data_IF_128519433712
#
_entry.id   IF_128519433712
#
_cell.length_a   1.000
_cell.length_b   1.000
_cell.length_c   1.000
_cell.angle_alpha   90.00
_cell.angle_beta   90.00
_cell.angle_gamma   90.00
#
_symmetry.space_group_name_H-M   'P 1'
#
loop_
_entity.id
_entity.type
_entity.pdbx_description
1 polymer ?
#
# COMPACT_ATOMS: atom_id res chain seq x y z
N UNK A 1 33.36 8.63 -6.46
CA UNK A 1 32.46 8.45 -5.76
C UNK A 1 30.77 8.28 -6.86
N UNK A 2 30.49 7.14 -6.91
CA UNK A 2 29.59 6.38 -8.37
C UNK A 2 28.11 7.10 -7.31
N UNK A 3 27.79 7.89 -7.64
CA UNK A 3 26.27 8.47 -7.54
C UNK A 3 25.90 9.17 -8.83
N UNK A 4 25.00 7.81 -9.40
CA UNK A 4 24.52 8.25 -10.57
C UNK A 4 23.84 7.00 -11.22
N UNK A 5 24.18 5.90 -10.76
CA UNK A 5 24.17 4.59 -11.70
C UNK A 5 22.31 3.99 -11.63
N UNK A 6 21.48 4.24 -10.51
CA UNK A 6 20.30 3.98 -10.94
C UNK A 6 18.94 5.17 -10.24
N UNK A 7 18.02 4.26 -10.82
CA UNK A 7 16.45 5.60 -10.27
C UNK A 7 16.63 4.85 -8.94
N UNK A 8 15.82 5.24 -7.71
CA UNK A 8 15.08 4.65 -6.78
C UNK A 8 13.47 4.95 -6.81
N UNK A 9 13.27 3.83 -6.61
CA UNK A 9 11.13 4.32 -6.65
C UNK A 9 11.03 3.68 -5.41
N UNK A 10 10.44 4.68 -4.67
CA UNK A 10 9.71 4.38 -3.35
C UNK A 10 8.25 4.04 -3.68
N UNK A 11 7.25 2.84 -3.10
CA UNK A 11 6.49 2.30 -3.58
C UNK A 11 5.83 2.02 -1.95
N UNK A 12 4.55 3.03 -2.00
CA UNK A 12 4.10 2.68 -0.56
C UNK A 12 2.69 2.16 -0.49
N UNK A 13 2.67 1.09 0.25
CA UNK A 13 2.10 0.11 0.55
C UNK A 13 1.04 -0.33 1.77
N UNK A 14 0.28 -1.32 2.27
CA UNK A 14 -0.30 -1.30 3.56
C UNK A 14 0.85 -1.97 4.33
N UNK A 15 0.92 -0.97 5.63
CA UNK A 15 2.06 -0.97 6.79
C UNK A 15 2.01 -2.59 7.34
N UNK A 16 3.13 -2.92 7.78
CA UNK A 16 3.48 -4.68 7.84
C UNK A 16 2.74 -5.61 7.13
N UNK A 17 2.73 -5.07 5.82
CA UNK A 17 2.35 -6.13 4.51
C UNK A 17 3.40 -5.87 3.41
N UNK A 18 4.52 -5.68 4.07
CA UNK A 18 5.35 -5.31 2.67
C UNK A 18 6.03 -6.18 2.14
N UNK A 19 6.34 -7.35 2.73
CA UNK A 19 6.35 -8.41 2.27
C UNK A 19 5.73 -9.56 1.12
N UNK A 20 4.01 -9.29 1.39
CA UNK A 20 2.92 -9.41 1.04
C UNK A 20 2.88 -8.74 -0.63
N UNK A 21 3.39 -7.22 -0.41
CA UNK A 21 3.40 -6.41 -1.24
C UNK A 21 4.26 -6.67 -2.81
N UNK A 22 5.44 -6.75 -2.30
CA UNK A 22 6.28 -7.60 -2.92
C UNK A 22 6.10 -8.04 -3.89
N UNK A 23 5.40 -9.80 -3.56
CA UNK A 23 5.23 -10.71 -4.04
C UNK A 23 3.70 -10.40 -5.07
N UNK A 24 2.68 -9.16 -4.89
CA UNK A 24 1.89 -8.37 -6.26
C UNK A 24 2.64 -7.79 -6.85
N UNK A 25 3.90 -7.57 -6.82
CA UNK A 25 4.45 -6.18 -7.62
C UNK A 25 4.48 -6.74 -9.25
N UNK A 26 4.19 -6.35 -10.40
CA UNK A 26 4.20 -7.11 -11.68
C UNK A 26 5.78 -7.16 -12.04
N UNK A 27 5.71 -8.79 -12.76
CA UNK A 27 6.55 -9.02 -12.97
C UNK A 27 7.70 -8.56 -13.78
N UNK A 28 6.93 -7.42 -14.30
CA UNK A 28 8.26 -6.29 -15.01
C UNK A 28 8.92 -5.72 -14.90
N UNK A 29 8.32 -5.22 -13.51
CA UNK A 29 9.24 -3.89 -12.39
C UNK A 29 10.07 -4.52 -11.63
N UNK A 30 9.36 -5.69 -11.24
CA UNK A 30 10.51 -6.83 -10.40
C UNK A 30 11.92 -7.13 -11.34
N UNK A 31 11.18 -7.07 -12.58
CA UNK A 31 12.88 -7.82 -13.73
C UNK A 31 13.69 -6.61 -13.76
N UNK A 32 12.83 -5.30 -13.65
CA UNK A 32 13.76 -4.13 -13.86
C UNK A 32 14.65 -3.51 -12.84
N UNK A 33 13.86 -4.28 -11.66
CA UNK A 33 15.04 -3.59 -10.04
C UNK A 33 15.81 -4.40 -10.35
N UNK A 34 16.97 -3.84 -10.30
CA UNK A 34 18.45 -4.62 -9.78
C UNK A 34 18.36 -4.95 -7.90
N UNK A 35 17.39 -4.19 -7.06
CA UNK A 35 17.51 -4.11 -5.67
C UNK A 35 15.82 -3.99 -5.27
N UNK A 36 15.25 -4.83 -4.44
CA UNK A 36 13.78 -4.64 -3.74
C UNK A 36 14.38 -4.34 -2.27
N UNK A 37 14.44 -3.38 -1.64
CA UNK A 37 14.57 -3.33 -0.18
C UNK A 37 13.17 -2.89 0.39
N UNK A 38 13.07 -3.45 1.97
CA UNK A 38 11.66 -2.92 2.62
C UNK A 38 12.39 -3.04 4.22
N UNK A 39 11.32 -2.52 5.14
CA UNK A 39 11.54 -3.25 6.52
C UNK A 39 10.01 -3.30 6.60
N UNK A 40 9.76 -4.42 7.18
CA UNK A 40 8.20 -4.94 8.02
C UNK A 40 7.60 -3.28 9.11
N UNK A 41 6.70 -2.68 8.47
CA UNK A 41 5.89 -1.98 9.16
C UNK A 41 6.43 -0.64 9.18
N UNK A 42 7.02 -0.29 8.09
CA UNK A 42 7.27 1.02 7.57
C UNK A 42 5.80 1.63 6.41
N UNK A 43 5.65 0.54 5.59
CA UNK A 43 4.89 0.82 4.62
C UNK A 43 5.28 1.06 3.57
N UNK A 44 6.29 0.83 3.47
CA UNK A 44 7.24 1.42 1.85
C UNK A 44 7.99 0.09 1.82
N UNK A 45 8.53 0.08 0.12
CA UNK A 45 9.19 -0.85 -0.69
C UNK A 45 10.33 0.14 -1.55
N UNK A 46 11.86 0.27 -1.57
CA UNK A 46 12.27 0.96 -2.18
C UNK A 46 13.02 0.08 -3.64
N UNK A 47 12.43 0.46 -4.27
CA UNK A 47 13.25 -0.32 -5.92
C UNK A 47 14.65 0.47 -6.11
N UNK A 48 15.35 -0.40 -6.97
CA UNK A 48 16.68 0.20 -7.14
C UNK A 48 16.35 -0.43 -8.94
N UNK A 49 16.44 0.64 -10.05
CA UNK A 49 16.27 0.17 -11.27
C UNK A 49 17.40 1.05 -11.71
N UNK A 50 18.37 0.33 -12.45
CA UNK A 50 19.34 0.85 -13.34
C UNK A 50 18.89 1.54 -14.40
N UNK A 51 19.87 2.59 -14.37
CA UNK A 51 19.94 3.76 -15.72
C UNK A 51 20.29 3.45 -16.96
N UNK A 52 21.22 2.30 -16.96
CA UNK A 52 21.83 1.40 -18.48
C UNK A 52 20.77 1.16 -19.46
N UNK A 53 19.34 1.52 -19.25
CA UNK A 53 18.46 0.86 -20.44
C UNK A 53 17.23 1.76 -20.14
N UNK A 54 17.54 2.83 -20.58
CA UNK A 54 16.40 4.33 -20.59
C UNK A 54 15.28 3.63 -21.28
N UNK A 55 15.00 3.47 -22.37
CA UNK A 55 13.83 3.10 -22.70
C UNK A 55 12.83 1.91 -21.94
N UNK A 56 13.31 1.00 -21.31
CA UNK A 56 13.32 -0.15 -20.59
C UNK A 56 12.42 0.09 -19.49
N UNK A 57 13.37 1.31 -19.04
CA UNK A 57 13.13 2.29 -17.76
C UNK A 57 11.89 2.83 -17.81
N UNK A 58 11.39 3.70 -18.87
CA UNK A 58 10.47 4.42 -19.43
C UNK A 58 9.44 3.76 -19.56
N UNK A 59 9.43 2.14 -20.32
CA UNK A 59 8.46 1.71 -20.44
C UNK A 59 7.84 1.30 -19.43
N UNK A 60 8.60 0.45 -18.07
CA UNK A 60 8.09 -0.43 -16.93
C UNK A 60 7.37 1.17 -16.38
N UNK A 61 7.92 2.46 -16.24
CA UNK A 61 7.20 3.70 -15.63
C UNK A 61 6.40 3.65 -15.62
N UNK A 62 6.10 3.79 -17.34
CA UNK A 62 4.96 4.36 -17.61
C UNK A 62 3.38 2.96 -17.26
N UNK A 63 4.10 1.61 -17.40
CA UNK A 63 3.36 0.70 -17.13
C UNK A 63 3.05 0.35 -15.91
N UNK A 64 3.99 0.85 -14.91
CA UNK A 64 3.82 1.35 -13.20
C UNK A 64 2.52 2.60 -13.54
N UNK A 65 2.21 3.13 -14.13
CA UNK A 65 1.68 4.80 -13.93
C UNK A 65 0.23 4.37 -14.53
N UNK A 66 0.18 3.92 -15.67
CA UNK A 66 -0.89 3.05 -16.11
C UNK A 66 -2.07 1.99 -15.85
N UNK A 67 -1.14 1.06 -14.80
CA UNK A 67 -1.82 -0.12 -14.13
C UNK A 67 -1.10 -0.40 -12.90
N UNK A 68 -1.32 0.70 -12.05
CA UNK A 68 -0.79 0.46 -10.91
C UNK A 68 -1.39 -0.82 -9.95
N UNK A 69 -0.59 -1.52 -8.97
CA UNK A 69 -0.58 -2.68 -8.75
C UNK A 69 -1.57 -2.21 -7.62
N UNK A 70 -2.55 -3.59 -7.55
CA UNK A 70 -3.39 -3.18 -6.72
C UNK A 70 -3.24 -2.91 -4.92
N UNK A 71 -2.04 -3.55 -4.46
CA UNK A 71 -1.64 -3.27 -3.28
C UNK A 71 -1.02 -2.05 -3.51
N UNK A 72 -0.48 -0.63 -4.05
CA UNK A 72 -0.15 0.49 -3.62
C UNK A 72 -1.39 1.89 -3.29
N UNK A 73 -0.31 2.38 -2.26
CA UNK A 73 -1.32 3.88 -2.14
C UNK A 73 -0.63 4.75 -2.97
N UNK A 74 0.83 4.89 -3.13
CA UNK A 74 1.25 5.94 -3.89
C UNK A 74 3.07 5.56 -4.51
N UNK A 75 3.42 5.59 -5.47
CA UNK A 75 4.60 5.60 -6.03
C UNK A 75 5.67 7.63 -6.28
N UNK A 76 6.83 6.91 -5.64
CA UNK A 76 7.55 8.24 -5.79
C UNK A 76 8.81 8.15 -6.52
N UNK A 77 9.83 8.50 -6.80
CA UNK A 77 10.94 8.94 -7.33
C UNK A 77 11.73 9.92 -6.68
N UNK A 78 12.95 8.75 -5.75
CA UNK A 78 13.88 9.50 -5.43
C UNK A 78 14.23 10.55 -5.75
N UNK A 79 14.16 11.66 -5.04
CA UNK A 79 15.48 13.36 -5.55
C UNK A 79 16.55 13.20 -4.60
N UNK A 80 16.69 12.48 -2.96
CA UNK A 80 17.62 12.55 -2.68
C UNK A 80 17.39 12.43 -1.00
N UNK A 81 18.24 12.21 -0.33
CA UNK A 81 18.06 12.71 1.28
C UNK A 81 18.70 13.66 1.94
N UNK A 82 17.64 14.71 3.32
CA UNK A 82 18.37 15.29 3.57
C UNK A 82 18.64 15.03 5.00
N UNK A 83 19.93 15.05 5.43
CA UNK A 83 20.43 14.53 6.78
C UNK A 83 19.81 15.58 8.16
N UNK A 84 19.23 14.90 9.01
CA UNK A 84 18.98 15.53 10.15
C UNK A 84 19.30 15.48 11.57
N UNK A 85 20.46 16.16 11.75
CA UNK A 85 21.07 15.50 13.26
C UNK A 85 20.18 14.97 14.45
N UNK A 86 20.48 13.96 15.13
CA UNK A 86 19.70 13.56 16.03
C UNK A 86 19.57 14.34 17.10
N UNK A 87 20.77 15.69 17.81
CA UNK A 87 21.03 16.33 18.41
C UNK A 87 19.02 17.42 18.11
N UNK A 88 19.85 17.90 16.70
CA UNK A 88 18.32 18.68 16.18
C UNK A 88 16.75 18.25 16.01
N UNK A 89 16.95 16.81 16.01
CA UNK A 89 15.60 16.42 15.51
C UNK A 89 14.62 15.92 16.98
N UNK A 90 15.79 15.57 18.16
CA UNK A 90 15.15 14.98 19.59
C UNK A 90 14.68 16.48 19.79
N UNK A 91 15.12 18.21 19.26
CA UNK A 91 15.37 19.01 20.21
C UNK A 91 13.70 20.11 19.53
N UNK A 92 12.48 20.14 19.77
CA UNK A 92 11.28 20.19 19.07
C UNK A 92 11.88 21.81 18.50
N UNK A 93 11.98 22.77 19.24
CA UNK A 93 13.00 23.76 19.17
C UNK A 93 14.09 24.24 18.07
N UNK A 94 15.06 23.29 17.86
CA UNK A 94 15.97 23.38 17.08
C UNK A 94 15.66 22.76 16.12
N UNK A 95 14.55 21.93 15.64
CA UNK A 95 13.93 21.02 14.63
C UNK A 95 13.14 21.99 13.70
N UNK A 96 11.96 22.52 14.45
CA UNK A 96 11.73 23.87 13.84
C UNK A 96 12.53 24.91 13.14
N UNK A 97 13.62 25.46 14.01
CA UNK A 97 14.36 26.49 13.40
C UNK A 97 15.51 26.10 12.35
N UNK A 98 15.98 24.56 12.35
CA UNK A 98 16.27 24.10 11.28
C UNK A 98 15.69 23.77 10.20
N UNK A 99 14.43 23.70 9.79
CA UNK A 99 13.54 23.65 9.33
C UNK A 99 13.52 24.88 8.35
N UNK A 100 13.07 26.03 9.51
CA UNK A 100 12.95 27.81 8.83
C UNK A 100 14.03 27.69 7.95
N UNK A 101 15.16 27.65 8.63
CA UNK A 101 16.83 27.75 7.95
C UNK A 101 16.88 26.97 6.68
N UNK A 102 15.80 26.38 6.36
CA UNK A 102 16.26 25.33 4.73
C UNK A 102 16.85 23.93 5.08
N UNK A 103 16.69 23.49 6.27
CA UNK A 103 17.37 22.43 6.39
C UNK A 103 19.01 22.38 6.47
N UNK A 104 19.25 23.85 7.10
CA UNK A 104 20.56 24.01 7.53
C UNK A 104 21.04 24.21 9.18
N UNK A 105 22.07 24.10 9.42
CA UNK A 105 22.73 24.34 10.71
C UNK A 105 23.02 25.25 10.67
N UNK A 106 22.86 26.17 11.94
CA UNK A 106 23.58 27.48 11.59
C UNK A 106 23.20 28.67 10.59
N UNK A 107 23.97 29.71 10.62
CA UNK A 107 24.32 30.98 10.07
C UNK A 107 25.40 30.56 9.17
N UNK A 108 26.17 29.72 8.74
CA UNK A 108 27.42 30.03 7.83
C UNK A 108 26.91 29.37 6.42
N UNK A 109 28.07 29.91 5.61
CA UNK A 109 28.15 29.67 4.43
C UNK A 109 28.98 28.76 4.03
N UNK A 110 29.35 27.60 5.17
CA UNK A 110 30.41 26.67 4.84
C UNK A 110 30.03 25.45 4.94
N UNK A 111 28.72 24.91 5.60
CA UNK A 111 28.41 23.77 5.55
C UNK A 111 28.55 22.72 4.15
N UNK A 112 29.07 22.33 3.57
CA UNK A 112 29.20 20.88 2.56
C UNK A 112 27.89 20.22 3.11
N UNK A 113 26.55 19.86 3.10
CA UNK A 113 25.62 19.42 3.51
C UNK A 113 25.29 19.44 2.34
N UNK A 114 25.67 18.58 1.45
CA UNK A 114 25.04 18.40 0.00
C UNK A 114 23.89 18.20 -0.25
N UNK A 115 22.91 18.92 0.02
CA UNK A 115 21.26 18.62 0.14
C UNK A 115 21.06 18.65 -1.94
N UNK A 116 22.03 17.94 -2.42
CA UNK A 116 21.91 17.92 -4.24
C UNK A 116 21.00 17.00 -4.17
N UNK A 117 19.73 17.96 -4.15
CA UNK A 117 18.28 17.09 -4.75
C UNK A 117 18.52 17.14 -6.34
N UNK A 118 18.69 15.90 -6.73
CA UNK A 118 18.18 15.31 -8.11
C UNK A 118 17.47 15.83 -8.74
N UNK A 119 16.62 17.27 -8.82
CA UNK A 119 14.93 17.73 -9.37
C UNK A 119 15.08 17.44 -10.90
N UNK A 120 15.91 17.32 -11.37
CA UNK A 120 16.03 17.61 -12.67
C UNK A 120 15.45 16.33 -12.94
N UNK A 121 16.69 15.38 -12.89
CA UNK A 121 16.32 14.01 -13.43
C UNK A 121 15.20 13.20 -12.77
N UNK A 122 14.17 13.53 -11.72
CA UNK A 122 13.17 12.90 -11.05
C UNK A 122 11.96 13.41 -12.07
N UNK A 123 11.90 14.84 -12.29
CA UNK A 123 10.93 15.55 -13.08
C UNK A 123 11.01 15.14 -14.32
N UNK A 124 12.10 14.94 -15.14
CA UNK A 124 12.18 14.70 -16.62
C UNK A 124 11.88 13.15 -16.71
N UNK A 125 11.90 12.38 -16.14
CA UNK A 125 11.57 10.79 -15.68
C UNK A 125 10.03 10.67 -15.43
N UNK A 126 9.42 11.88 -14.55
CA UNK A 126 8.11 11.81 -14.05
C UNK A 126 7.42 12.54 -15.73
N UNK A 127 7.76 13.23 -16.32
CA UNK A 127 7.52 14.17 -17.38
C UNK A 127 6.90 12.82 -18.51
N UNK A 128 8.14 12.00 -19.06
CA UNK A 128 8.22 11.55 -20.08
C UNK A 128 7.63 9.68 -19.89
N UNK A 129 7.81 9.38 -18.38
CA UNK A 129 6.56 8.06 -17.90
C UNK A 129 5.01 8.98 -17.99
N UNK A 130 4.53 9.84 -18.03
CA UNK A 130 2.95 10.30 -18.42
C UNK A 130 3.02 10.54 -19.64
N UNK A 131 3.95 10.81 -20.71
CA UNK A 131 3.26 11.77 -22.18
C UNK A 131 3.05 10.43 -23.25
N UNK A 132 3.49 8.70 -23.09
CA UNK A 132 3.46 7.99 -23.74
C UNK A 132 2.08 7.41 -23.50
N UNK A 133 0.89 7.78 -24.19
CA UNK A 133 0.07 7.03 -24.20
C UNK A 133 0.24 5.64 -25.11
N UNK A 134 0.00 4.53 -24.74
CA UNK A 134 -0.35 3.45 -25.15
C UNK A 134 -1.12 3.97 -26.82
N UNK A 135 -0.03 3.14 -27.93
CA UNK A 135 -0.24 3.62 -29.18
C UNK A 135 -1.64 3.09 -29.43
N UNK A 136 -2.61 4.49 -29.76
CA UNK A 136 -3.43 4.51 -30.74
C UNK A 136 -3.17 5.72 -31.50
N UNK A 137 -2.92 4.49 -33.32
CA UNK A 137 -3.00 5.40 -34.57
C UNK A 137 -3.89 6.44 -34.49
N UNK A 138 -2.95 7.76 -34.46
CA UNK A 138 -3.78 9.18 -35.22
C UNK A 138 -2.39 9.63 -35.42
N UNK A 139 -1.43 10.24 -36.29
CA UNK A 139 -0.62 10.98 -36.68
C UNK A 139 -1.13 12.26 -37.03
N UNK A 140 -1.09 13.61 -35.97
CA UNK A 140 -1.07 14.79 -36.80
C UNK A 140 -0.36 15.63 -36.06
N UNK A 141 0.51 16.36 -36.46
CA UNK A 141 1.62 17.19 -36.28
C UNK A 141 1.35 18.38 -36.40
N UNK A 142 1.79 19.07 -35.22
CA UNK A 142 1.36 20.86 -35.33
C UNK A 142 2.54 21.63 -34.66
N UNK A 143 3.27 22.09 -35.24
CA UNK A 143 4.20 23.59 -34.86
C UNK A 143 4.42 23.83 -33.40
N UNK A 144 5.19 23.67 -32.66
CA UNK A 144 5.47 24.42 -31.31
C UNK A 144 5.79 25.68 -31.58
N UNK A 145 5.41 27.14 -32.01
CA UNK A 145 5.77 27.99 -31.59
C UNK A 145 5.54 28.77 -30.14
N UNK A 146 6.56 29.33 -29.45
CA UNK A 146 6.54 30.21 -28.33
C UNK A 146 5.60 30.40 -27.37
N UNK A 147 4.88 29.53 -26.52
CA UNK A 147 4.46 29.56 -25.40
C UNK A 147 5.03 29.84 -24.56
N UNK A 148 4.80 30.73 -23.47
CA UNK A 148 4.74 30.82 -21.92
C UNK A 148 4.35 30.08 -21.26
N UNK A 149 5.54 29.39 -20.60
CA UNK A 149 5.15 27.91 -19.74
C UNK A 149 4.09 28.15 -19.37
N UNK A 150 3.11 27.74 -18.77
CA UNK A 150 2.17 27.92 -17.59
C UNK A 150 3.05 27.63 -16.34
N UNK A 151 2.59 28.40 -15.30
CA UNK A 151 3.43 28.93 -14.05
C UNK A 151 3.28 27.32 -13.49
N UNK A 152 3.75 26.16 -13.41
CA UNK A 152 3.63 24.66 -12.84
C UNK A 152 3.15 25.12 -11.34
N UNK A 153 1.72 24.19 -11.10
CA UNK A 153 1.38 24.48 -9.43
C UNK A 153 1.65 23.23 -8.91
N UNK A 154 2.59 23.44 -7.51
CA UNK A 154 2.84 21.81 -6.69
C UNK A 154 2.00 21.84 -5.15
N UNK A 155 2.50 21.00 -5.09
CA UNK A 155 2.01 20.88 -3.32
C UNK A 155 3.22 19.74 -2.66
N UNK A 156 3.28 20.16 -1.66
CA UNK A 156 4.44 19.66 -0.64
C UNK A 156 3.98 19.37 0.21
N UNK A 157 3.98 17.75 0.69
CA UNK A 157 3.48 16.70 1.52
C UNK A 157 4.74 16.23 2.36
N UNK A 158 4.54 15.41 3.56
CA UNK A 158 5.19 15.15 4.30
C UNK A 158 4.38 13.78 5.24
N UNK A 159 5.01 12.57 5.10
CA UNK A 159 4.50 11.16 5.59
C UNK A 159 5.11 11.21 6.76
N UNK A 160 4.91 11.25 7.92
CA UNK A 160 5.73 10.67 9.36
C UNK A 160 5.80 9.36 9.56
N UNK A 161 5.08 8.21 8.49
CA UNK A 161 5.19 7.17 9.10
C UNK A 161 4.84 6.63 10.85
N UNK A 162 5.70 5.71 11.03
CA UNK A 162 5.68 5.43 12.38
C UNK A 162 6.47 6.56 13.40
N UNK A 163 7.03 7.33 13.04
CA UNK A 163 8.27 8.29 13.77
C UNK A 163 7.18 9.25 14.44
N UNK A 164 7.80 9.65 16.03
CA UNK A 164 7.28 10.57 16.31
C UNK A 164 7.84 11.42 16.76
N UNK A 165 7.74 13.13 16.71
CA UNK A 165 8.52 14.02 17.66
C UNK A 165 7.74 14.73 18.23
N UNK A 166 8.01 15.22 19.61
CA UNK A 166 7.08 16.36 20.09
C UNK A 166 6.91 17.76 19.28
N UNK A 167 6.25 18.17 19.43
CA UNK A 167 6.34 19.77 19.65
C UNK A 167 6.67 20.20 17.74
N UNK A 168 6.27 19.78 17.33
CA UNK A 168 6.93 19.64 15.26
C UNK A 168 5.92 19.06 14.72
N UNK A 169 5.06 19.57 13.78
CA UNK A 169 3.82 18.70 12.83
C UNK A 169 4.31 18.80 11.65
N UNK A 170 3.82 17.45 11.24
CA UNK A 170 3.93 17.29 9.83
C UNK A 170 4.10 18.70 8.74
N UNK A 171 3.02 19.30 8.97
CA UNK A 171 2.51 20.66 8.37
C UNK A 171 3.97 21.04 8.50
N UNK A 172 4.77 21.12 9.53
CA UNK A 172 5.48 22.50 9.46
C UNK A 172 6.77 21.83 8.91
N UNK A 173 6.85 20.01 8.88
CA UNK A 173 8.03 20.22 7.77
C UNK A 173 7.87 19.75 6.40
N UNK A 174 6.46 19.61 5.79
CA UNK A 174 6.21 19.74 4.96
C UNK A 174 6.28 21.45 4.46
N UNK A 175 6.01 22.31 5.12
CA UNK A 175 5.93 23.72 4.28
C UNK A 175 7.84 24.12 4.20
N UNK A 176 8.14 23.44 4.95
CA UNK A 176 10.00 23.67 5.02
C UNK A 176 10.18 22.79 3.50
N UNK A 177 9.80 21.84 3.07
CA UNK A 177 9.92 20.85 2.14
C UNK A 177 9.34 22.13 0.86
N UNK A 178 8.04 22.14 0.72
CA UNK A 178 7.80 23.32 -0.39
C UNK A 178 8.62 24.58 -0.47
N UNK A 179 9.06 25.49 0.83
CA UNK A 179 10.29 26.26 0.50
C UNK A 179 11.36 25.85 -0.13
N UNK A 180 11.97 25.00 0.16
CA UNK A 180 13.16 24.50 -0.57
C UNK A 180 12.53 23.88 -2.25
N UNK A 181 11.50 23.19 -2.17
CA UNK A 181 10.72 23.39 -4.11
C UNK A 181 10.93 24.43 -4.80
N UNK A 182 10.15 25.57 -3.98
CA UNK A 182 10.12 26.91 -4.32
C UNK A 182 11.18 27.55 -4.52
N UNK A 183 12.53 27.69 -3.74
CA UNK A 183 14.14 28.13 -4.18
C UNK A 183 14.44 27.05 -5.48
N UNK A 184 14.25 25.61 -5.16
CA UNK A 184 14.74 25.17 -6.69
C UNK A 184 13.93 25.59 -7.90
N UNK A 185 12.26 25.93 -7.77
CA UNK A 185 11.73 26.37 -9.23
C UNK A 185 10.96 27.66 -8.55
N UNK A 186 11.58 28.62 -8.93
CA UNK A 186 11.14 30.13 -8.22
C UNK A 186 9.97 30.77 -9.07
N UNK A 187 9.45 29.72 -10.54
CA UNK A 187 8.55 30.34 -11.07
C UNK A 187 7.07 29.40 -10.85
N UNK A 188 7.45 28.37 -9.82
CA UNK A 188 6.11 27.19 -9.18
C UNK A 188 5.04 27.80 -8.17
N UNK A 189 3.94 27.59 -8.31
CA UNK A 189 2.69 27.92 -7.32
C UNK A 189 2.59 27.29 -6.29
N UNK A 190 2.74 27.33 -5.39
CA UNK A 190 1.72 26.14 -4.68
C UNK A 190 0.33 26.77 -4.67
N UNK A 191 -0.38 24.88 -4.72
CA UNK A 191 -1.54 24.87 -4.84
C UNK A 191 -1.68 23.62 -3.91
N UNK A 192 -2.71 23.36 -2.93
CA UNK A 192 -3.29 22.38 -1.80
C UNK A 192 -3.86 21.64 -2.44
N UNK A 193 -4.97 22.04 -3.40
CA UNK A 193 -6.15 20.87 -3.78
C UNK A 193 -6.09 20.42 -5.57
N UNK A 194 -5.67 21.56 -6.31
CA UNK A 194 -5.41 20.75 -7.31
C UNK A 194 -3.92 21.55 -7.87
N UNK A 195 -2.83 20.56 -8.41
CA UNK A 195 -1.57 20.82 -8.50
C UNK A 195 -0.80 19.69 -9.71
N UNK A 196 0.13 19.99 -9.97
CA UNK A 196 0.49 19.41 -11.46
C UNK A 196 1.60 18.18 -10.81
N UNK A 197 2.47 18.71 -9.76
CA UNK A 197 3.18 18.02 -9.06
C UNK A 197 3.52 17.93 -7.47
N UNK A 198 3.21 16.55 -7.11
CA UNK A 198 3.48 16.30 -5.75
C UNK A 198 4.59 16.10 -4.80
N UNK A 199 5.56 17.02 -4.38
CA UNK A 199 6.91 16.76 -3.65
C UNK A 199 5.99 15.89 -2.49
N UNK A 200 6.76 15.06 -1.78
CA UNK A 200 6.61 14.03 -0.87
C UNK A 200 8.19 13.92 0.04
N UNK A 201 8.15 14.59 1.51
CA UNK A 201 9.18 14.44 2.44
C UNK A 201 8.48 12.73 3.31
N UNK A 202 9.43 12.32 3.52
CA UNK A 202 9.22 11.04 4.14
C UNK A 202 10.40 10.74 5.93
N UNK A 203 10.18 10.39 6.63
CA UNK A 203 11.23 9.84 7.62
C UNK A 203 11.58 8.90 7.29
N UNK A 204 12.83 8.48 6.68
CA UNK A 204 13.55 7.23 6.66
C UNK A 204 14.55 6.27 7.72
N UNK A 205 13.89 5.38 8.28
CA UNK A 205 14.80 5.16 9.17
C UNK A 205 16.13 4.03 8.94
N UNK A 206 17.37 3.95 8.95
CA UNK A 206 17.82 2.84 8.14
C UNK A 206 16.93 1.52 7.55
N UNK A 207 16.62 1.29 6.43
CA UNK A 207 16.19 0.04 5.91
C UNK A 207 17.19 -0.76 5.73
N UNK A 208 17.20 -1.94 6.91
CA UNK A 208 17.37 -3.38 6.79
C UNK A 208 17.35 -3.69 5.44
N UNK A 209 18.45 -4.18 4.32
CA UNK A 209 18.29 -4.49 3.23
C UNK A 209 17.45 -6.58 3.44
N UNK A 210 16.26 -6.34 2.72
CA UNK A 210 16.09 -7.69 2.45
C UNK A 210 15.95 -7.75 0.75
N UNK A 211 17.46 -8.61 0.69
CA UNK A 211 16.80 -8.84 -1.29
C UNK A 211 16.01 -9.85 -0.96
N UNK A 212 15.38 -10.05 -2.51
CA UNK A 212 14.43 -10.57 -3.31
C UNK A 212 14.97 -10.84 -4.88
N UNK A 213 15.74 -11.97 -4.83
CA UNK A 213 16.45 -12.04 -6.04
C UNK A 213 14.98 -13.12 -6.73
N UNK A 214 14.04 -13.00 -7.77
CA UNK A 214 13.26 -13.44 -7.71
C UNK A 214 13.83 -15.16 -8.22
N UNK A 215 13.52 -16.35 -8.19
CA UNK A 215 13.72 -17.50 -8.76
C UNK A 215 13.16 -17.38 -10.04
N UNK A 216 14.12 -17.53 -11.30
CA UNK A 216 13.57 -17.57 -12.68
C UNK A 216 13.38 -18.50 -13.10
N UNK A 217 11.74 -18.21 -14.15
CA UNK A 217 11.85 -19.35 -14.34
C UNK A 217 12.26 -19.84 -15.19
N UNK A 218 12.13 -21.05 -15.44
CA UNK A 218 13.26 -22.11 -16.14
C UNK A 218 11.99 -22.93 -16.81
N UNK A 219 11.52 -22.33 -18.19
CA UNK A 219 10.52 -23.27 -18.87
C UNK A 219 11.46 -24.65 -19.30
N UNK A 220 10.70 -25.78 -18.93
CA UNK A 220 10.76 -26.95 -19.27
C UNK A 220 9.45 -27.90 -19.55
N UNK A 221 9.02 -27.86 -20.71
CA UNK A 221 7.51 -28.83 -21.43
C UNK A 221 7.13 -29.93 -20.17
N UNK A 222 6.12 -30.23 -19.52
CA UNK A 222 5.04 -30.87 -18.24
C UNK A 222 5.22 -32.11 -19.83
N UNK A 223 5.73 -32.92 -19.36
CA UNK A 223 4.91 -34.94 -18.81
C UNK A 223 4.74 -34.62 -18.31
N UNK A 224 3.44 -35.30 -17.97
CA UNK A 224 2.76 -36.09 -16.49
C UNK A 224 3.70 -37.21 -16.29
N UNK A 225 4.33 -37.08 -15.28
CA UNK A 225 4.01 -38.39 -14.26
C UNK A 225 4.23 -38.32 -12.72
N UNK A 226 3.09 -38.69 -12.14
CA UNK A 226 3.03 -38.69 -10.59
C UNK A 226 3.71 -38.47 -9.31
N UNK A 227 3.82 -37.47 -8.28
CA UNK A 227 4.14 -37.54 -7.38
C UNK A 227 4.45 -35.51 -6.65
N UNK A 228 3.29 -35.51 -6.10
CA UNK A 228 3.49 -34.34 -5.03
C UNK A 228 3.66 -33.98 -3.91
N UNK A 229 4.44 -33.94 -3.67
CA UNK A 229 5.82 -33.84 -2.13
C UNK A 229 5.11 -32.06 -2.11
N UNK A 230 5.16 -31.97 -0.67
CA UNK A 230 4.97 -30.55 -0.12
C UNK A 230 5.61 -30.01 -0.15
N UNK A 231 5.68 -28.61 -1.13
CA UNK A 231 6.33 -27.92 -1.26
C UNK A 231 5.67 -26.38 -0.72
N UNK A 232 6.52 -26.03 -0.25
CA UNK A 232 6.06 -24.72 0.53
C UNK A 232 6.41 -23.52 -0.69
N UNK A 233 5.66 -22.32 -0.75
CA UNK A 233 6.30 -20.94 -1.34
C UNK A 233 7.15 -20.61 -1.07
N UNK A 234 8.36 -20.10 -0.97
CA UNK A 234 9.57 -18.99 -1.37
C UNK A 234 9.63 -18.86 0.15
N UNK A 235 10.98 -19.38 0.86
CA UNK A 235 10.98 -18.98 2.18
C UNK A 235 12.03 -17.88 2.60
N UNK A 236 11.62 -16.94 2.42
CA UNK A 236 11.93 -15.59 2.84
C UNK A 236 12.81 -15.57 4.00
N UNK A 237 14.05 -15.57 4.02
CA UNK A 237 15.40 -15.60 4.75
C UNK A 237 15.29 -14.30 6.01
N UNK A 238 14.30 -14.77 6.94
CA UNK A 238 14.42 -13.92 8.02
C UNK A 238 15.56 -13.85 8.82
N UNK A 239 16.94 -12.47 8.72
CA UNK A 239 17.47 -12.32 9.70
C UNK A 239 17.19 -11.36 11.24
N UNK A 240 17.89 -12.19 12.30
CA UNK A 240 17.54 -11.33 13.16
C UNK A 240 19.03 -10.19 13.25
N UNK A 241 18.55 -9.31 13.89
CA UNK A 241 19.39 -8.52 13.67
C UNK A 241 19.11 -7.24 14.80
N UNK A 242 20.68 -6.98 15.83
CA UNK A 242 20.42 -5.59 16.49
C UNK A 242 20.32 -4.53 16.26
N UNK A 243 20.17 -3.71 17.16
CA UNK A 243 19.68 -2.23 16.96
C UNK A 243 21.46 -1.50 16.76
N UNK A 244 21.87 -0.82 15.71
CA UNK A 244 23.17 -0.10 15.76
C UNK A 244 22.50 1.58 16.42
N UNK A 245 22.75 2.37 17.09
CA UNK A 245 22.32 3.78 17.22
C UNK A 245 22.89 4.39 16.48
N UNK A 246 21.90 5.14 15.64
CA UNK A 246 21.99 5.69 14.71
C UNK A 246 21.82 7.20 15.02
N UNK A 247 22.99 7.93 14.95
CA UNK A 247 23.56 9.21 14.96
C UNK A 247 22.59 10.54 14.41
N UNK A 248 22.17 9.81 13.45
CA UNK A 248 21.33 10.80 12.43
C UNK A 248 19.88 10.37 12.16
N UNK A 249 18.81 11.34 11.76
CA UNK A 249 17.73 10.87 11.06
C UNK A 249 18.37 11.90 10.17
N UNK A 250 16.79 11.02 9.07
CA UNK A 250 16.52 10.79 7.26
C UNK A 250 15.72 11.35 7.12
N UNK A 251 15.40 12.43 6.12
CA UNK A 251 14.14 12.58 5.05
C UNK A 251 14.20 12.19 3.81
N UNK A 252 13.68 10.94 3.45
CA UNK A 252 14.05 11.06 2.17
C UNK A 252 12.69 12.16 0.91
N UNK A 253 13.25 12.88 0.55
CA UNK A 253 12.58 13.70 -0.68
C UNK A 253 12.65 12.88 -2.05
N UNK A 254 11.11 13.10 -2.34
CA UNK A 254 10.78 12.49 -3.90
C UNK A 254 9.08 13.06 -4.36
N UNK A 255 9.24 12.75 -5.76
CA UNK A 255 8.29 13.07 -6.74
C UNK A 255 7.24 12.33 -6.85
N UNK A 256 5.88 12.35 -6.74
CA UNK A 256 4.97 11.18 -6.93
C UNK A 256 4.46 11.30 -8.05
N UNK A 257 4.86 10.22 -8.84
CA UNK A 257 4.09 9.82 -9.97
C UNK A 257 2.61 9.73 -9.91
N UNK A 258 2.02 10.23 -11.05
CA UNK A 258 0.39 10.27 -11.33
C UNK A 258 0.15 9.01 -11.59
N UNK A 259 -0.36 8.16 -10.44
CA UNK A 259 -0.65 6.99 -10.86
C UNK A 259 -2.34 6.87 -11.10
N UNK A 260 -2.68 6.16 -12.45
CA UNK A 260 -3.63 6.35 -12.74
C UNK A 260 -4.57 5.68 -11.61
N UNK A 261 -4.92 5.97 -10.50
CA UNK A 261 -5.60 4.63 -9.55
C UNK A 261 -7.22 5.07 -8.98
N UNK A 262 -7.73 6.36 -9.48
CA UNK A 262 -9.00 6.61 -9.86
C UNK A 262 -10.00 6.46 -10.96
N UNK A 263 -8.87 5.87 -12.16
CA UNK A 263 -9.38 5.09 -13.13
C UNK A 263 -9.24 3.79 -13.40
N UNK A 264 -8.43 3.28 -12.48
CA UNK A 264 -8.30 2.01 -12.24
C UNK A 264 -9.91 0.94 -11.79
N UNK A 265 -10.09 -0.16 -12.67
CA UNK A 265 -11.13 -0.52 -12.42
C UNK A 265 -11.73 -0.89 -11.60
N UNK A 266 -10.54 -1.66 -11.03
CA UNK A 266 -10.42 -2.61 -9.76
C UNK A 266 -10.38 -1.77 -8.49
N UNK A 267 -10.40 -0.43 -8.44
CA UNK A 267 -10.41 -0.17 -7.54
C UNK A 267 -11.33 0.98 -7.19
N UNK A 268 -13.06 0.52 -8.00
CA UNK A 268 -14.00 1.35 -7.96
C UNK A 268 -14.58 0.85 -6.69
N UNK A 269 -14.90 2.04 -5.82
CA UNK A 269 -16.19 1.77 -4.92
C UNK A 269 -16.61 3.54 -4.75
N UNK A 270 -18.18 3.25 -4.88
CA UNK A 270 -19.16 4.54 -5.87
C UNK A 270 -19.05 5.16 -4.00
N UNK A 271 -19.85 4.12 -2.98
CA UNK A 271 -20.54 4.15 -1.77
C UNK A 271 -19.46 4.10 -0.71
N UNK A 272 -19.28 5.01 0.07
CA UNK A 272 -18.57 4.37 1.23
C UNK A 272 -19.43 4.26 2.23
N UNK A 273 -18.94 3.76 3.85
CA UNK A 273 -19.87 3.70 4.86
C UNK A 273 -19.04 4.80 5.69
N UNK A 274 -19.34 4.19 7.36
CA UNK A 274 -18.60 5.30 8.11
C UNK A 274 -17.16 4.96 8.18
N UNK A 275 -16.92 3.43 8.25
CA UNK A 275 -15.89 3.26 8.05
C UNK A 275 -14.85 2.34 7.10
N UNK A 276 -15.44 2.23 5.87
CA UNK A 276 -15.06 1.78 4.98
C UNK A 276 -13.11 1.42 5.00
N UNK A 277 -12.90 0.20 4.91
CA UNK A 277 -11.71 -0.55 4.55
C UNK A 277 -11.42 0.30 3.44
N UNK A 278 -10.03 0.57 3.02
CA UNK A 278 -9.29 0.65 1.94
C UNK A 278 -9.12 -0.46 0.82
N UNK A 279 -9.70 0.03 -0.23
CA UNK A 279 -9.55 -1.04 -1.25
C UNK A 279 -8.22 -2.20 -1.36
N UNK A 280 -6.56 -1.28 -1.15
CA UNK A 280 -5.44 -1.96 -1.29
C UNK A 280 -5.29 -2.69 0.11
N UNK A 281 -5.99 -2.47 0.92
CA UNK A 281 -5.55 -3.18 2.50
C UNK A 281 -6.51 -4.36 2.05
N UNK A 282 -7.63 -4.14 1.71
CA UNK A 282 -8.42 -5.41 1.73
C UNK A 282 -7.89 -6.33 0.70
N UNK A 283 -7.21 -6.31 -0.55
CA UNK A 283 -6.73 -6.78 -1.51
C UNK A 283 -5.27 -7.35 -0.43
N UNK A 284 -4.57 -6.62 -0.02
CA UNK A 284 -3.49 -6.94 0.46
C UNK A 284 -3.59 -8.24 1.58
N UNK A 285 -4.60 -8.06 2.47
CA UNK A 285 -5.33 -9.05 3.36
C UNK A 285 -5.64 -10.45 2.82
N UNK A 286 -6.63 -10.41 1.59
CA UNK A 286 -6.85 -11.03 0.76
C UNK A 286 -5.70 -11.57 0.09
N UNK A 287 -4.21 -11.42 -0.45
CA UNK A 287 -3.74 -12.28 -1.04
C UNK A 287 -2.14 -12.84 -0.01
N UNK A 288 -2.57 -12.13 1.49
CA UNK A 288 -1.54 -12.38 2.64
C UNK A 288 -2.93 -13.92 3.00
N UNK A 289 -3.82 -13.97 3.10
CA UNK A 289 -4.48 -15.02 3.31
C UNK A 289 -5.01 -16.29 2.94
N UNK A 290 -4.18 -16.26 1.63
CA UNK A 290 -3.96 -17.12 0.44
C UNK A 290 -5.82 -18.41 0.14
N UNK A 291 -6.67 -17.09 -0.27
CA UNK A 291 -8.09 -18.01 -0.50
C UNK A 291 -7.10 -19.13 -1.58
N UNK A 292 -7.55 -19.90 -1.70
CA UNK A 292 -7.38 -21.24 -2.55
C UNK A 292 -8.89 -21.08 -3.58
N UNK A 293 -9.07 -22.23 -4.85
CA UNK A 293 -10.14 -22.33 -5.63
C UNK A 293 -10.96 -23.33 -5.02
N UNK A 294 -12.06 -23.05 -4.72
CA UNK A 294 -12.88 -24.09 -3.86
C UNK A 294 -13.53 -23.64 -2.53
N UNK A 295 -12.33 -22.36 -1.85
CA UNK A 295 -12.64 -22.05 -0.45
C UNK A 295 -13.84 -21.06 -0.98
N UNK A 296 -14.30 -21.34 0.48
CA UNK A 296 -15.99 -20.41 1.07
C UNK A 296 -15.33 -19.79 1.93
N UNK A 297 -15.01 -18.53 1.40
CA UNK A 297 -14.41 -17.02 2.07
C UNK A 297 -15.87 -16.38 2.76
N UNK A 298 -15.94 -16.04 4.40
CA UNK A 298 -16.23 -15.38 4.37
C UNK A 298 -15.99 -14.23 5.44
N UNK A 299 -16.64 -12.78 5.00
CA UNK A 299 -16.49 -11.87 6.13
C UNK A 299 -17.31 -11.27 6.88
N UNK A 300 -17.49 -11.37 8.22
CA UNK A 300 -18.41 -11.66 9.20
C UNK A 300 -18.67 -10.60 9.57
N UNK A 301 -18.56 -9.29 9.19
CA UNK A 301 -18.39 -7.63 9.75
C UNK A 301 -18.35 -7.01 8.67
N UNK A 302 -18.82 -7.42 7.32
CA UNK A 302 -18.21 -6.75 5.81
C UNK A 302 -18.79 -5.35 5.32
N UNK A 303 -19.82 -4.44 6.55
CA UNK A 303 -20.00 -3.04 6.36
C UNK A 303 -20.45 -3.16 4.58
N UNK A 304 -19.82 -2.07 4.00
CA UNK A 304 -20.14 -2.18 2.87
C UNK A 304 -19.53 -2.49 1.61
N UNK A 305 -19.28 -4.02 2.12
CA UNK A 305 -18.70 -5.09 1.23
C UNK A 305 -17.08 -5.24 1.00
N UNK A 306 -16.75 -4.36 1.01
CA UNK A 306 -14.86 -3.92 0.23
C UNK A 306 -14.38 -5.58 0.24
N UNK A 307 -13.92 -5.97 1.22
CA UNK A 307 -13.51 -7.51 1.77
C UNK A 307 -13.99 -8.44 0.44
N UNK A 308 -15.18 -9.10 0.66
CA UNK A 308 -16.26 -9.83 -0.39
C UNK A 308 -16.53 -9.50 -1.72
N UNK A 309 -16.19 -8.31 -1.71
CA UNK A 309 -16.15 -7.32 -3.33
C UNK A 309 -14.46 -7.79 -4.00
N UNK A 310 -13.70 -7.50 -3.41
CA UNK A 310 -12.09 -7.53 -4.03
C UNK A 310 -12.06 -8.79 -3.86
N UNK A 311 -12.39 -10.03 -3.03
CA UNK A 311 -11.99 -11.25 -3.15
C UNK A 311 -12.47 -11.68 -4.41
N UNK A 312 -13.98 -11.64 -4.51
CA UNK A 312 -14.15 -12.20 -5.49
C UNK A 312 -14.14 -11.66 -6.46
N UNK A 313 -13.56 -10.18 -6.71
CA UNK A 313 -12.95 -9.27 -8.24
C UNK A 313 -11.61 -10.81 -8.70
N UNK A 314 -10.55 -10.27 -7.35
CA UNK A 314 -9.11 -10.77 -7.67
C UNK A 314 -8.79 -12.56 -7.66
N UNK A 315 -9.72 -13.13 -6.85
CA UNK A 315 -9.67 -14.76 -6.50
C UNK A 315 -11.28 -15.27 -6.85
N UNK A 316 -11.11 -15.25 -7.91
CA UNK A 316 -12.49 -15.65 -8.81
C UNK A 316 -12.92 -17.29 -8.84
N UNK A 317 -11.29 -17.97 -8.14
CA UNK A 317 -11.56 -19.26 -7.44
C UNK A 317 -12.16 -19.77 -6.72
N UNK A 318 -12.62 -18.64 -5.76
CA UNK A 318 -13.20 -18.91 -4.44
C UNK A 318 -14.57 -18.77 -4.22
N UNK A 319 -15.66 -18.99 -3.39
CA UNK A 319 -17.14 -18.38 -3.06
C UNK A 319 -16.45 -17.21 -2.21
N UNK A 320 -17.10 -15.85 -2.48
CA UNK A 320 -17.14 -14.94 -1.20
C UNK A 320 -18.48 -14.38 -0.68
N UNK A 321 -18.28 -14.07 0.49
CA UNK A 321 -19.70 -14.03 1.48
C UNK A 321 -19.39 -12.74 2.32
N UNK A 322 -20.11 -12.15 2.75
CA UNK A 322 -20.73 -11.06 3.38
C UNK A 322 -21.41 -10.88 4.26
N UNK A 323 -21.58 -10.78 5.96
CA UNK A 323 -22.19 -10.51 6.70
C UNK A 323 -22.47 -9.20 7.17
N UNK A 324 -23.48 -8.33 7.60
CA UNK A 324 -23.78 -7.11 7.87
C UNK A 324 -24.94 -7.20 8.62
N UNK A 325 -25.15 -6.73 9.68
CA UNK A 325 -26.10 -6.09 10.68
C UNK A 325 -26.65 -4.70 10.36
N UNK A 326 -26.02 -4.37 10.13
CA UNK A 326 -26.89 -3.00 9.21
C UNK A 326 -27.47 -2.66 7.52
N UNK A 327 -28.69 -2.81 7.82
CA UNK A 327 -29.26 -3.12 6.53
C UNK A 327 -29.18 -2.42 5.16
N UNK A 328 -28.75 -0.83 5.47
CA UNK A 328 -28.49 0.23 4.82
C UNK A 328 -26.81 -0.20 4.54
N UNK A 329 -26.44 -0.87 5.42
CA UNK A 329 -25.06 -1.33 4.30
C UNK A 329 -24.66 -2.05 3.22
N UNK A 330 -25.64 -3.14 3.82
CA UNK A 330 -26.14 -4.16 2.93
C UNK A 330 -26.09 -3.99 1.24
N UNK A 331 -27.53 -3.15 1.07
CA UNK A 331 -27.82 -2.03 0.04
C UNK A 331 -26.19 -1.59 -0.65
N UNK A 332 -25.79 -0.46 0.42
CA UNK A 332 -24.63 -0.09 -0.22
C UNK A 332 -23.53 -1.09 -0.56
N UNK A 333 -23.30 -2.09 -0.12
CA UNK A 333 -22.54 -3.59 -0.59
C UNK A 333 -23.18 -4.04 -1.50
N UNK A 334 -24.46 -3.96 -2.18
CA UNK A 334 -25.02 -4.52 -3.25
C UNK A 334 -24.56 -3.74 -4.46
N UNK A 335 -24.85 -2.32 -4.28
CA UNK A 335 -24.65 -1.24 -5.01
C UNK A 335 -23.07 -1.45 -5.74
N UNK A 336 -21.87 -1.31 -4.48
CA UNK A 336 -20.37 -1.41 -5.01
C UNK A 336 -19.99 -2.97 -5.52
N UNK A 337 -21.13 -3.79 -5.57
CA UNK A 337 -20.71 -4.69 -6.35
C UNK A 337 -21.25 -4.91 -7.63
N UNK A 338 -22.09 -4.71 -7.94
CA UNK A 338 -22.85 -4.01 -9.02
C UNK A 338 -21.55 -2.93 -9.72
N UNK A 339 -21.39 -2.04 -9.37
CA UNK A 339 -20.77 -1.28 -10.09
C UNK A 339 -19.29 -1.10 -10.45
N UNK A 340 -18.77 -2.21 -9.01
CA UNK A 340 -17.42 -2.56 -9.59
C UNK A 340 -17.54 -3.60 -10.49
N UNK A 341 -18.24 -4.02 -10.61
CA UNK A 341 -18.57 -5.62 -11.99
C UNK A 341 -18.64 -4.73 -13.47
N UNK A 342 -19.56 -3.71 -13.00
CA UNK A 342 -19.95 -2.81 -14.36
C UNK A 342 -18.18 -2.08 -15.11
N UNK A 343 -17.93 -2.16 -14.11
CA UNK A 343 -16.50 -0.68 -14.50
C UNK A 343 -15.38 -1.91 -14.76
N UNK A 344 -15.34 -3.75 -14.28
CA UNK A 344 -14.47 -4.66 -14.80
C UNK A 344 -15.03 -5.22 -15.93
N UNK A 345 -16.32 -5.32 -16.50
CA UNK A 345 -16.48 -5.58 -17.25
C UNK A 345 -16.70 -4.98 -18.45
N UNK A 346 -16.79 -3.55 -18.47
CA UNK A 346 -16.01 -2.43 -19.38
C UNK A 346 -14.78 -2.29 -20.01
N UNK A 347 -14.02 -2.48 -19.40
CA UNK A 347 -12.54 -2.13 -19.29
C UNK A 347 -12.26 -3.69 -20.48
N UNK A 348 -11.66 -3.18 -21.21
CA UNK A 348 -10.72 -4.17 -22.68
C UNK A 348 -9.86 -4.68 -21.84
N UNK A 349 -10.14 -5.93 -22.03
CA UNK A 349 -9.29 -7.25 -21.62
C UNK A 349 -9.65 -7.70 -19.92
N UNK A 350 -10.55 -6.95 -19.72
CA UNK A 350 -11.22 -7.46 -18.21
C UNK A 350 -11.80 -8.71 -18.17
N UNK A 351 -10.84 -9.70 -17.59
CA UNK A 351 -11.61 -11.09 -17.34
C UNK A 351 -12.90 -10.79 -16.80
N UNK A 352 -14.20 -11.30 -17.27
CA UNK A 352 -15.47 -11.61 -16.39
C UNK A 352 -15.46 -12.19 -15.42
N UNK A 353 -15.27 -11.37 -14.49
CA UNK A 353 -15.77 -11.88 -12.64
C UNK A 353 -16.71 -12.51 -12.74
N UNK A 354 -17.16 -13.78 -13.17
CA UNK A 354 -18.06 -15.03 -13.43
C UNK A 354 -18.41 -15.23 -11.90
N UNK A 355 -18.00 -14.75 -10.48
CA UNK A 355 -17.69 -14.60 -8.89
C UNK A 355 -18.76 -13.08 -8.40
N UNK A 356 -20.18 -13.09 -7.99
CA UNK A 356 -20.58 -11.59 -7.68
C UNK A 356 -20.58 -12.83 -6.10
N UNK A 357 -20.05 -11.66 -5.29
CA UNK A 357 -19.91 -12.03 -4.14
C UNK A 357 -21.12 -12.25 -3.29
N UNK A 358 -22.04 -12.98 -2.37
CA UNK A 358 -22.99 -13.52 -1.61
C UNK A 358 -23.20 -12.15 -0.35
N UNK A 359 -23.96 -11.02 -0.28
CA UNK A 359 -23.88 -10.07 0.70
C UNK A 359 -25.17 -10.62 1.27
N UNK A 360 -25.77 -10.72 2.49
CA UNK A 360 -26.80 -10.63 3.02
C UNK A 360 -26.63 -10.11 4.41
N UNK A 361 -28.17 -9.54 4.81
CA UNK A 361 -28.15 -9.05 6.34
C UNK A 361 -28.03 -10.26 7.33
N UNK A 362 -27.22 -9.94 8.57
CA UNK A 362 -27.29 -11.46 9.30
C UNK A 362 -26.25 -10.47 10.73
N UNK A 363 -26.29 -11.20 11.67
CA UNK A 363 -25.62 -11.20 12.93
C UNK A 363 -24.61 -12.09 13.17
N UNK A 364 -23.67 -10.90 12.87
CA UNK A 364 -21.89 -11.60 13.07
C UNK A 364 -22.07 -12.33 14.42
N UNK A 365 -22.65 -12.39 15.53
CA UNK A 365 -22.98 -13.28 16.86
C UNK A 365 -23.45 -14.53 16.37
N UNK A 366 -24.45 -14.54 15.48
CA UNK A 366 -25.14 -16.14 15.41
C UNK A 366 -25.64 -16.17 13.45
N UNK A 367 -24.19 -16.18 12.99
CA UNK A 367 -24.33 -16.34 11.44
C UNK A 367 -25.31 -17.58 11.08
N UNK A 368 -25.96 -17.51 10.88
CA UNK A 368 -27.39 -18.52 9.81
C UNK A 368 -26.79 -19.57 9.01
N UNK A 369 -25.25 -20.12 9.49
CA UNK A 369 -24.90 -20.85 8.50
C UNK A 369 -24.39 -22.35 9.26
N UNK A 370 -24.27 -23.25 8.86
CA UNK A 370 -23.74 -24.45 9.41
C UNK A 370 -22.40 -24.30 9.82
N UNK A 371 -22.28 -25.32 11.58
CA UNK A 371 -20.85 -25.24 11.65
C UNK A 371 -19.69 -26.34 10.86
N UNK A 372 -18.79 -25.55 10.94
CA UNK A 372 -17.35 -26.48 9.55
C UNK A 372 -17.93 -25.85 8.46
N UNK A 373 -18.42 -24.73 8.03
CA UNK A 373 -18.77 -25.21 6.37
C UNK A 373 -17.75 -23.37 5.57
N UNK A 374 -16.86 -22.74 6.51
CA UNK A 374 -15.89 -22.38 6.26
C UNK A 374 -14.55 -22.64 5.68
N UNK A 375 -13.74 -22.16 4.89
CA UNK A 375 -12.95 -22.20 4.45
C UNK A 375 -11.64 -21.26 5.38
N UNK A 376 -11.92 -20.32 5.05
CA UNK A 376 -11.46 -18.88 5.14
C UNK A 376 -12.25 -17.76 6.10
N UNK A 377 -11.51 -16.94 7.10
CA UNK A 377 -12.25 -15.98 7.68
C UNK A 377 -11.50 -15.08 7.41
N UNK A 378 -12.01 -13.74 6.49
CA UNK A 378 -11.05 -12.16 6.37
C UNK A 378 -12.25 -10.78 6.90
N UNK A 379 -11.84 -10.68 8.18
CA UNK A 379 -13.12 -9.75 8.66
C UNK A 379 -11.94 -8.77 9.22
N UNK A 380 -12.36 -7.21 9.23
CA UNK A 380 -12.36 -5.98 9.79
C UNK A 380 -13.36 -5.21 10.95
N UNK A 381 -12.76 -6.08 12.36
CA UNK A 381 -13.96 -6.53 13.16
C UNK A 381 -14.14 -4.64 13.73
N UNK A 382 -15.35 -4.48 14.49
CA UNK A 382 -15.36 -3.26 14.97
C UNK A 382 -14.44 -2.54 16.28
N UNK A 383 -13.47 -1.56 16.04
CA UNK A 383 -12.93 -0.76 16.71
C UNK A 383 -13.12 -0.29 18.02
N UNK A 384 -14.48 -0.15 18.08
CA UNK A 384 -14.57 0.46 19.01
C UNK A 384 -14.20 2.24 19.50
N UNK A 385 -13.91 2.96 18.30
CA UNK A 385 -13.66 4.34 18.22
C UNK A 385 -14.51 4.95 17.60
N UNK A 386 -14.97 4.48 16.32
CA UNK A 386 -15.59 5.09 15.25
C UNK A 386 -16.86 3.98 14.92
N UNK A 387 -16.48 3.16 15.34
CA UNK A 387 -18.03 1.98 15.44
C UNK A 387 -17.99 0.99 16.55
N UNK A 388 -19.17 0.87 17.55
CA UNK A 388 -18.70 0.60 18.82
C UNK A 388 -18.07 1.21 19.80
N UNK A 389 -18.42 0.23 20.70
CA UNK A 389 -17.06 1.03 22.25
C UNK A 389 -16.56 0.19 22.45
N UNK A 390 -15.38 0.12 23.49
CA UNK A 390 -14.57 -0.80 23.78
C UNK A 390 -15.21 -1.87 25.02
N UNK A 391 -16.27 -1.11 25.66
CA UNK A 391 -17.45 -1.84 26.47
C UNK A 391 -18.19 -3.15 25.87
N UNK A 392 -18.42 -2.50 24.70
CA UNK A 392 -19.69 -3.26 23.76
C UNK A 392 -18.61 -4.17 23.52
N UNK A 393 -16.98 -3.89 22.14
CA UNK A 393 -16.41 -4.86 22.38
C UNK A 393 -15.82 -5.74 23.07
N UNK A 394 -15.97 -5.45 24.75
CA UNK A 394 -15.88 -6.68 25.39
C UNK A 394 -16.83 -7.15 25.64
N UNK A 395 -18.33 -6.98 24.93
CA UNK A 395 -19.36 -8.16 25.19
C UNK A 395 -19.21 -8.97 23.44
N UNK A 396 -18.79 -8.48 22.43
CA UNK A 396 -18.81 -8.61 21.18
C UNK A 396 -18.23 -9.70 21.17
N UNK A 397 -16.29 -9.68 21.42
CA UNK A 397 -15.40 -10.23 20.66
C UNK A 397 -15.22 -11.79 21.13
N UNK A 398 -15.80 -12.15 22.82
CA UNK A 398 -16.22 -13.33 22.68
C UNK A 398 -17.04 -14.22 22.05
N UNK A 399 -17.97 -13.54 21.56
CA UNK A 399 -19.24 -14.02 20.89
C UNK A 399 -18.82 -14.02 19.32
N UNK A 400 -17.98 -13.15 18.67
CA UNK A 400 -17.32 -13.32 17.41
C UNK A 400 -16.50 -14.30 17.48
N UNK A 401 -15.37 -14.72 18.43
CA UNK A 401 -14.74 -16.01 18.53
C UNK A 401 -14.88 -17.32 18.28
N UNK A 402 -16.54 -16.95 19.10
CA UNK A 402 -17.13 -18.49 19.17
C UNK A 402 -17.12 -18.75 17.73
N UNK A 403 -18.45 -17.94 16.99
CA UNK A 403 -18.57 -18.28 15.75
C UNK A 403 -17.40 -17.95 14.63
N UNK A 404 -16.41 -17.80 14.88
CA UNK A 404 -15.21 -18.17 14.16
C UNK A 404 -14.77 -19.43 13.99
N UNK A 405 -15.04 -20.27 16.07
CA UNK A 405 -14.33 -21.35 16.19
C UNK A 405 -16.05 -22.19 14.99
N UNK A 406 -16.65 -22.03 15.23
CA UNK A 406 -17.93 -22.33 14.64
C UNK A 406 -17.96 -22.46 13.51
N UNK A 407 -18.20 -21.39 12.56
CA UNK A 407 -18.10 -21.38 11.00
C UNK A 407 -16.51 -22.39 10.33
N UNK A 408 -15.75 -21.88 11.10
CA UNK A 408 -14.34 -22.75 10.38
C UNK A 408 -14.66 -24.24 10.04
N UNK A 409 -14.33 -25.11 9.07
CA UNK A 409 -13.98 -26.09 9.44
C UNK A 409 -12.82 -26.61 9.67
N UNK A 410 -12.52 -28.01 10.22
CA UNK A 410 -11.29 -28.24 10.42
C UNK A 410 -10.00 -28.10 9.62
N UNK A 411 -8.93 -27.12 10.15
CA UNK A 411 -7.69 -26.52 8.87
C UNK A 411 -8.14 -25.55 8.52
N UNK A 412 -9.95 -24.67 8.47
CA UNK A 412 -10.10 -23.60 8.45
C UNK A 412 -8.90 -22.24 8.75
N UNK A 413 -8.87 -21.25 8.03
CA UNK A 413 -8.23 -19.90 8.35
C UNK A 413 -8.74 -19.65 8.91
N UNK A 414 -8.38 -17.88 9.71
CA UNK A 414 -8.85 -16.86 9.99
C UNK A 414 -7.90 -15.96 9.98
N UNK A 415 -7.98 -14.33 9.14
CA UNK A 415 -7.20 -13.18 8.83
C UNK A 415 -8.41 -12.07 9.79
N UNK A 416 -8.13 -11.87 10.97
CA UNK A 416 -8.54 -10.89 11.62
C UNK A 416 -8.32 -9.71 12.28
N UNK A 417 -8.86 -8.27 11.57
CA UNK A 417 -8.07 -7.19 11.92
C UNK A 417 -8.80 -6.36 12.93
N UNK A 418 -8.00 -5.71 13.99
CA UNK A 418 -8.41 -5.19 14.71
C UNK A 418 -8.10 -4.20 15.46
N UNK A 419 -8.24 -2.95 15.71
CA UNK A 419 -7.20 -2.15 16.86
C UNK A 419 -7.46 -2.61 18.59
N UNK A 420 -8.78 -3.33 18.62
CA UNK A 420 -8.95 -3.95 20.03
C UNK A 420 -8.10 -4.77 20.52
N UNK A 421 -6.63 -4.88 20.14
CA UNK A 421 -5.27 -5.82 19.84
C UNK A 421 -5.45 -6.68 21.21
N UNK A 422 -5.26 -6.32 22.06
CA UNK A 422 -5.23 -6.82 23.39
C UNK A 422 -6.71 -7.50 23.84
N UNK A 423 -7.55 -6.90 23.44
CA UNK A 423 -8.79 -7.90 23.57
C UNK A 423 -9.18 -8.73 23.16
N UNK A 424 -8.91 -9.19 21.76
CA UNK A 424 -8.61 -10.22 20.72
C UNK A 424 -7.69 -10.95 21.23
N UNK A 425 -6.61 -10.62 21.46
CA UNK A 425 -5.64 -11.65 22.79
C UNK A 425 -5.68 -12.36 23.72
N UNK A 426 -6.25 -11.28 24.50
CA UNK A 426 -7.31 -12.11 25.60
C UNK A 426 -8.26 -13.36 25.73
N UNK A 427 -9.05 -12.89 24.37
CA UNK A 427 -10.71 -13.86 24.02
C UNK A 427 -9.95 -14.95 22.98
N UNK A 428 -9.00 -14.91 22.60
CA UNK A 428 -7.66 -15.87 21.99
C UNK A 428 -7.44 -17.18 22.51
N UNK A 429 -6.68 -16.36 24.15
CA UNK A 429 -5.95 -17.32 24.97
C UNK A 429 -7.04 -17.37 26.63
N UNK A 430 -8.15 -17.70 26.10
CA UNK A 430 -9.51 -17.77 26.44
C UNK A 430 -9.59 -19.56 26.56
N UNK A 431 -9.90 -20.52 27.85
CA UNK A 431 -9.85 -21.76 27.81
C UNK A 431 -11.39 -22.65 26.81
N UNK A 432 -12.02 -21.44 26.37
CA UNK A 432 -12.83 -21.80 25.28
C UNK A 432 -12.36 -21.75 23.79
N UNK A 433 -11.53 -20.86 23.44
CA UNK A 433 -10.99 -20.98 21.88
C UNK A 433 -9.50 -21.54 22.15
N UNK A 434 -8.90 -21.27 23.10
CA UNK A 434 -7.24 -21.79 23.03
C UNK A 434 -7.32 -23.39 22.32
N UNK A 435 -8.20 -23.99 22.69
CA UNK A 435 -7.91 -25.85 21.96
C UNK A 435 -7.81 -25.81 20.60
N UNK A 436 -8.71 -24.83 20.07
CA UNK A 436 -10.16 -24.93 18.51
C UNK A 436 -9.03 -24.10 17.91
N UNK A 437 -8.28 -22.80 18.27
CA UNK A 437 -7.52 -22.23 17.49
C UNK A 437 -5.78 -22.07 17.78
N UNK A 438 -5.32 -21.77 16.72
CA UNK A 438 -3.77 -21.24 16.63
C UNK A 438 -3.26 -19.59 16.01
N UNK A 439 -2.63 -18.94 16.83
CA UNK A 439 -2.46 -17.95 16.62
C UNK A 439 -1.21 -18.33 15.83
N UNK A 440 -1.12 -17.97 14.20
CA UNK A 440 0.11 -18.36 13.50
C UNK A 440 1.09 -16.94 13.02
N UNK A 441 0.33 -15.88 13.04
CA UNK A 441 1.26 -14.14 12.90
C UNK A 441 0.12 -13.08 13.54
N UNK A 442 0.50 -12.74 14.02
CA UNK A 442 0.33 -11.14 14.39
C UNK A 442 0.69 -9.74 13.74
#
# INVERSE_FOLDING_TARGET
MALNSSLELTLAVPMGMEDIAVTRLPQGLVDAATEISYMLGTGYLTLAIPLDQPEKEVKVLSDLVQHPPLCLFTASITVGLISVPRSVFDAPKELLAYLQNGFQVGDQENNSNSNDLNWQKALSIVKTSTAIPVATNKASSQNIDQVAEPSTTFRASFDRGTVQHKGVRSQDVAAALGALTGKAFPGWKVNLTEYDVEVVGRWVRETKLVFFKGEGTSSTSIREDRDIDKGEPGSVKRQKIEEQSNETAMIQVGVVLPLALSSCPYRYRPVDGRTSLKIEIAYTLLAMAGPKTGDIVLDICAGVGTIPIVGATHFPGSFFAGSEIVPSNVDKAAENAREMKAKVEETKGGKPSHSQPSLFLGDAKAVCWRSGTVDLIVSDLPWGQRESSHVSNCKLYPKLVKQVIRLLRVGGRAVLVTGERKLLQRQLDSVFAKPFLQVVQK
#
